data_IF_146036846118
#
_entry.id   IF_146036846118
#
_cell.length_a   1.000
_cell.length_b   1.000
_cell.length_c   1.000
_cell.angle_alpha   90.00
_cell.angle_beta   90.00
_cell.angle_gamma   90.00
#
_symmetry.space_group_name_H-M   'P 1'
#
loop_
_entity.id
_entity.type
_entity.pdbx_description
1 polymer ?
#
# COMPACT_ATOMS: atom_id res chain seq x y z
N UNK A 1 -17.23 7.74 0.00
CA UNK A 1 -16.37 6.55 0.36
C UNK A 1 -14.75 6.92 0.79
N UNK A 2 -14.13 6.43 2.09
CA UNK A 2 -13.10 6.93 2.78
C UNK A 2 -11.69 6.60 1.21
N UNK A 3 -11.21 7.41 1.31
CA UNK A 3 -10.05 7.17 0.16
C UNK A 3 -10.33 7.03 -1.33
N UNK A 4 -11.14 7.86 -1.94
CA UNK A 4 -11.57 7.48 -2.65
C UNK A 4 -11.04 7.99 -4.15
N UNK A 5 -9.71 8.70 -3.89
CA UNK A 5 -8.78 8.83 -4.83
C UNK A 5 -7.76 8.04 -5.24
N UNK A 6 -7.24 6.95 -4.11
CA UNK A 6 -7.11 5.81 -3.73
C UNK A 6 -7.60 4.81 -5.11
N UNK A 7 -8.64 4.54 -4.80
CA UNK A 7 -9.40 4.05 -5.67
C UNK A 7 -9.79 4.21 -7.04
N UNK A 8 -9.91 5.58 -7.02
CA UNK A 8 -10.07 5.70 -8.41
C UNK A 8 -8.24 5.68 -9.59
N UNK A 9 -7.54 5.63 -8.77
CA UNK A 9 -6.25 5.29 -8.89
C UNK A 9 -5.87 3.70 -9.20
N UNK A 10 -6.30 2.73 -8.61
CA UNK A 10 -6.42 1.49 -8.73
C UNK A 10 -7.22 0.70 -9.73
N UNK A 11 -8.26 1.28 -9.69
CA UNK A 11 -9.39 0.47 -10.12
C UNK A 11 -9.35 0.34 -11.81
N UNK A 12 -9.05 1.52 -12.24
CA UNK A 12 -8.17 1.23 -13.93
C UNK A 12 -7.49 -0.22 -13.70
N UNK A 13 -6.46 0.39 -13.29
CA UNK A 13 -4.84 -0.23 -13.02
C UNK A 13 -5.09 -1.72 -13.21
N UNK A 14 -6.15 -2.61 -12.29
CA UNK A 14 -6.81 -4.05 -12.43
C UNK A 14 -7.51 -4.53 -13.57
N UNK A 15 -8.57 -3.39 -14.13
CA UNK A 15 -8.97 -4.03 -15.44
C UNK A 15 -7.81 -3.75 -16.27
N UNK A 16 -6.26 -3.19 -16.62
CA UNK A 16 -5.97 -3.15 -17.48
C UNK A 16 -4.40 -4.43 -17.19
N UNK A 17 -4.95 -5.21 -15.64
CA UNK A 17 -3.97 -6.50 -15.49
C UNK A 17 -4.77 -7.67 -14.95
N UNK A 18 -3.81 -8.45 -15.38
CA UNK A 18 -4.61 -9.90 -14.64
C UNK A 18 -4.31 -10.23 -13.34
N UNK A 19 -5.24 -9.69 -12.40
CA UNK A 19 -4.21 -9.36 -10.57
C UNK A 19 -5.34 -10.35 -9.66
N UNK A 20 -4.63 -11.23 -9.28
CA UNK A 20 -4.78 -12.79 -8.19
C UNK A 20 -4.84 -12.08 -6.86
N UNK A 21 -5.52 -11.44 -5.69
CA UNK A 21 -5.23 -10.74 -4.48
C UNK A 21 -4.68 -12.13 -3.43
N UNK A 22 -3.86 -12.39 -3.01
CA UNK A 22 -3.25 -13.14 -1.97
C UNK A 22 -3.38 -12.48 -0.92
N UNK A 23 -4.31 -12.71 -0.03
CA UNK A 23 -4.71 -12.58 2.12
C UNK A 23 -3.08 -13.25 2.10
N UNK A 24 -2.15 -12.66 2.60
CA UNK A 24 -1.00 -13.07 4.02
C UNK A 24 -1.35 -12.74 5.48
N UNK A 25 -0.91 -13.54 6.15
CA UNK A 25 -0.87 -13.19 7.50
C UNK A 25 0.48 -12.53 8.08
N UNK A 26 0.26 -10.80 8.79
CA UNK A 26 1.57 -10.55 9.31
C UNK A 26 2.41 -11.42 10.00
N UNK A 27 3.74 -11.05 10.01
CA UNK A 27 4.54 -11.93 10.72
C UNK A 27 4.84 -12.89 10.69
N UNK A 28 4.06 -13.73 9.65
CA UNK A 28 3.92 -15.05 9.53
C UNK A 28 4.70 -15.91 8.84
N UNK A 29 6.36 -15.33 8.71
CA UNK A 29 7.56 -15.88 7.82
C UNK A 29 7.72 -16.03 6.47
N UNK A 30 6.52 -15.28 5.52
CA UNK A 30 6.84 -14.61 4.71
C UNK A 30 7.72 -13.86 4.33
N UNK A 31 8.82 -14.02 3.42
CA UNK A 31 10.00 -13.65 2.94
C UNK A 31 9.58 -12.35 2.89
N UNK A 32 8.93 -12.13 1.29
CA UNK A 32 8.72 -10.86 0.29
C UNK A 32 8.01 -10.05 1.40
N UNK A 33 6.88 -10.72 2.21
CA UNK A 33 5.81 -9.85 2.84
C UNK A 33 7.09 -9.21 4.06
N UNK A 34 7.31 -9.84 4.53
CA UNK A 34 8.07 -9.13 5.62
C UNK A 34 9.37 -8.22 5.31
N UNK A 35 10.04 -8.47 4.22
CA UNK A 35 10.56 -7.57 3.42
C UNK A 35 9.97 -5.88 3.20
N UNK A 36 8.91 -6.44 2.50
CA UNK A 36 7.88 -5.42 2.29
C UNK A 36 7.22 -4.10 3.73
N UNK A 37 7.21 -4.78 4.56
CA UNK A 37 6.88 -4.51 6.09
C UNK A 37 8.11 -3.29 6.42
N UNK A 38 9.39 -4.07 6.48
CA UNK A 38 10.61 -3.54 7.21
C UNK A 38 10.82 -2.44 5.86
N UNK A 39 10.37 -2.41 4.99
CA UNK A 39 10.69 -0.65 3.97
C UNK A 39 9.54 -0.09 3.90
N UNK A 40 8.44 -0.57 4.98
CA UNK A 40 7.68 0.40 5.14
C UNK A 40 7.83 0.64 6.43
N UNK A 41 8.33 0.42 7.18
CA UNK A 41 8.41 1.07 8.60
C UNK A 41 9.38 2.12 7.86
N UNK A 42 10.45 1.52 7.99
CA UNK A 42 11.85 2.35 7.37
C UNK A 42 11.41 3.95 6.86
N UNK A 43 10.51 3.61 5.90
CA UNK A 43 10.02 4.95 4.94
C UNK A 43 9.01 5.80 5.66
N UNK A 44 8.35 5.38 6.78
CA UNK A 44 7.54 5.85 7.61
C UNK A 44 8.37 6.67 8.65
N UNK A 45 9.33 6.09 9.48
CA UNK A 45 10.67 7.10 10.45
C UNK A 45 11.37 8.07 9.20
N UNK A 46 11.30 8.27 8.21
CA UNK A 46 11.89 9.41 7.61
C UNK A 46 11.13 10.69 8.12
N UNK A 47 11.89 11.91 7.50
CA UNK A 47 11.43 13.33 8.10
C UNK A 47 11.65 13.49 6.39
N UNK A 48 10.48 14.81 6.43
CA UNK A 48 10.27 15.20 4.90
C UNK A 48 9.80 14.69 4.29
N UNK A 49 8.50 13.71 4.37
CA UNK A 49 7.90 13.13 3.67
C UNK A 49 6.81 13.95 2.77
N UNK A 50 6.63 13.57 1.64
CA UNK A 50 5.81 14.66 0.81
C UNK A 50 4.43 14.63 1.75
N UNK A 51 3.29 15.37 1.37
CA UNK A 51 2.18 15.56 2.24
C UNK A 51 0.84 14.60 1.62
N UNK A 52 0.01 13.74 1.98
CA UNK A 52 -0.68 13.11 1.56
C UNK A 52 -2.30 13.88 1.40
N UNK A 53 -1.72 14.37 0.08
CA UNK A 53 -3.05 15.19 -0.32
C UNK A 53 -4.67 14.66 -0.30
N UNK A 54 -4.57 13.67 -0.07
CA UNK A 54 -6.25 12.74 -0.26
C UNK A 54 -6.52 12.55 1.14
N UNK A 55 -5.30 12.53 2.16
CA UNK A 55 -5.81 12.42 3.45
C UNK A 55 -6.98 13.76 4.23
N UNK A 56 -7.91 13.32 3.89
CA UNK A 56 -8.97 14.29 4.54
C UNK A 56 -9.23 13.41 6.03
N UNK A 57 -8.52 14.22 7.51
CA UNK A 57 -8.28 13.77 8.81
C UNK A 57 -10.38 13.06 9.16
#
# INVERSE_FOLDING_TARGET
VKNRDMWELLTPLLSTHQVRFHWVRGHAGDPENERCDALAKAAAEKSGLPEDEGYVG
#
